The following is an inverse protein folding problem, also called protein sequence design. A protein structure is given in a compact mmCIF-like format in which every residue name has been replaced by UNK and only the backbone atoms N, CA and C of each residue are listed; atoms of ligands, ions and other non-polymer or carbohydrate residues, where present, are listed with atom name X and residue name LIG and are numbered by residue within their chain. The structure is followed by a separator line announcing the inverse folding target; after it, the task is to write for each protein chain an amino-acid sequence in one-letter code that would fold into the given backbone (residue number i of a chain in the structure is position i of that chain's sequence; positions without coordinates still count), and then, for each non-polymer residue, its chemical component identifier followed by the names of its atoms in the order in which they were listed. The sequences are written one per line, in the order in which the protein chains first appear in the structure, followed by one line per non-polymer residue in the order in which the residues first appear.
data_IF_993295237485
#
_entry.id   IF_993295237485
#
_cell.length_a   1.000
_cell.length_b   1.000
_cell.length_c   1.000
_cell.angle_alpha   90.00
_cell.angle_beta   90.00
_cell.angle_gamma   90.00
#
_symmetry.space_group_name_H-M   'P 1'
#
loop_
_entity.id
_entity.type
_entity.pdbx_description
1 polymer ?
#
# COMPACT_ATOMS: atom_id res chain seq x y z
N UNK A 1 -28.21 -28.69 43.17
CA UNK A 1 -27.29 -27.62 43.21
C UNK A 1 -25.98 -27.52 42.24
N UNK A 2 -25.92 -28.61 41.40
CA UNK A 2 -24.84 -28.77 40.66
C UNK A 2 -25.03 -28.07 39.31
N UNK A 3 -26.41 -27.81 38.71
CA UNK A 3 -26.52 -27.28 37.56
C UNK A 3 -26.37 -25.78 37.27
N UNK A 4 -26.38 -25.17 38.67
CA UNK A 4 -25.89 -23.03 38.36
C UNK A 4 -24.98 -23.31 38.23
N UNK A 5 -23.42 -23.99 38.59
CA UNK A 5 -22.41 -23.55 38.31
C UNK A 5 -22.27 -23.82 36.82
N UNK A 6 -22.49 -24.75 36.28
CA UNK A 6 -22.04 -24.75 34.53
C UNK A 6 -22.48 -23.88 33.94
N UNK A 7 -23.35 -23.25 34.33
CA UNK A 7 -24.20 -21.80 33.36
C UNK A 7 -23.34 -20.64 33.28
N UNK A 8 -22.17 -20.75 34.67
CA UNK A 8 -21.44 -19.91 34.38
C UNK A 8 -20.00 -19.66 33.72
N UNK A 9 -19.30 -20.82 32.66
CA UNK A 9 -18.70 -21.22 32.13
C UNK A 9 -18.40 -21.01 30.86
N UNK A 10 -19.80 -20.60 30.75
CA UNK A 10 -20.61 -20.95 29.26
C UNK A 10 -20.15 -19.92 28.45
N UNK A 11 -20.53 -18.94 28.66
CA UNK A 11 -20.06 -16.95 29.09
C UNK A 11 -18.92 -16.22 28.75
N UNK A 12 -17.58 -17.40 28.65
CA UNK A 12 -16.86 -16.75 28.75
C UNK A 12 -15.68 -16.83 27.15
N UNK A 13 -16.21 -17.50 26.06
CA UNK A 13 -15.64 -18.03 25.17
C UNK A 13 -15.75 -17.43 24.01
N UNK A 14 -16.80 -16.62 23.64
CA UNK A 14 -16.43 -15.74 22.21
C UNK A 14 -15.82 -14.43 22.36
N UNK A 15 -14.98 -14.05 23.30
CA UNK A 15 -13.75 -12.68 23.17
C UNK A 15 -12.83 -12.69 22.51
N UNK A 16 -12.38 -13.89 22.24
CA UNK A 16 -11.04 -13.97 21.53
C UNK A 16 -10.65 -14.23 20.12
N UNK A 17 -11.78 -13.77 19.37
CA UNK A 17 -11.96 -13.62 17.65
C UNK A 17 -12.14 -12.52 17.23
N UNK A 18 -11.59 -11.67 17.68
CA UNK A 18 -11.28 -9.82 17.16
C UNK A 18 -10.36 -10.32 16.80
N UNK A 19 -9.76 -10.48 15.52
CA UNK A 19 -8.63 -10.20 14.04
C UNK A 19 -9.44 -9.05 13.99
N UNK A 20 -8.06 -7.88 14.63
CA UNK A 20 -8.11 -6.73 14.28
C UNK A 20 -7.59 -6.42 13.02
N UNK A 21 -8.55 -6.63 12.03
CA UNK A 21 -7.91 -6.31 10.44
C UNK A 21 -7.54 -4.86 10.41
N UNK A 22 -7.60 -4.11 11.14
CA UNK A 22 -6.92 -2.47 11.30
C UNK A 22 -5.44 -2.82 11.37
N UNK A 23 -5.30 -4.10 12.42
CA UNK A 23 -3.36 -4.22 12.44
C UNK A 23 -2.83 -4.51 11.73
N UNK A 24 -3.44 -5.73 10.64
CA UNK A 24 -2.84 -5.30 9.15
C UNK A 24 -2.78 -4.58 8.35
N UNK A 25 -3.33 -3.42 8.48
CA UNK A 25 -3.21 -2.34 7.46
C UNK A 25 -2.15 -1.52 8.09
N UNK A 26 -1.64 -1.14 9.27
CA UNK A 26 -0.74 -0.38 9.87
C UNK A 26 0.69 -1.38 9.46
N UNK A 27 0.52 -2.38 9.67
CA UNK A 27 1.61 -2.94 9.52
C UNK A 27 2.02 -3.10 8.22
N UNK A 28 1.07 -3.33 7.31
CA UNK A 28 1.55 -3.09 5.73
C UNK A 28 2.27 -1.91 5.49
N UNK A 29 1.48 -0.99 5.25
CA UNK A 29 1.69 0.42 5.27
C UNK A 29 2.40 1.30 6.16
N UNK A 30 2.41 1.25 7.25
CA UNK A 30 3.44 1.98 8.51
C UNK A 30 4.57 1.18 8.56
N UNK A 31 4.97 0.87 7.67
CA UNK A 31 6.50 -0.57 7.79
C UNK A 31 7.67 0.30 7.36
N UNK A 32 7.61 1.90 7.36
CA UNK A 32 8.92 2.50 7.47
C UNK A 32 8.97 2.67 5.71
N UNK A 33 9.80 3.22 5.17
CA UNK A 33 10.34 3.67 4.41
C UNK A 33 10.09 3.47 2.61
N UNK A 34 9.01 3.43 1.68
CA UNK A 34 8.68 2.48 0.29
C UNK A 34 9.63 3.25 -0.44
N UNK A 35 10.44 2.53 -1.10
CA UNK A 35 10.72 2.83 -2.49
C UNK A 35 10.22 2.49 -3.58
N UNK A 36 9.83 3.29 -4.51
CA UNK A 36 9.35 2.64 -6.08
C UNK A 36 9.80 1.43 -6.52
N UNK A 37 9.46 -0.02 -6.88
CA UNK A 37 10.36 -0.73 -7.66
C UNK A 37 10.13 -0.47 -9.24
N UNK A 38 8.36 -0.81 -9.63
CA UNK A 38 8.55 -0.35 -10.89
C UNK A 38 6.93 -0.30 -11.20
N UNK A 39 6.83 0.13 -12.37
CA UNK A 39 5.23 0.16 -12.91
C UNK A 39 4.78 -0.70 -13.38
N UNK A 40 3.60 -1.74 -13.41
CA UNK A 40 3.49 -2.57 -14.10
C UNK A 40 2.23 -3.13 -15.06
N UNK A 41 2.05 -3.29 -15.74
CA UNK A 41 0.81 -3.28 -16.98
C UNK A 41 0.37 -5.03 -17.43
N UNK A 42 -1.12 -4.99 -17.29
CA UNK A 42 -1.31 -6.07 -17.74
C UNK A 42 -1.45 -7.12 -16.79
N UNK A 43 -1.60 -8.04 -17.03
CA UNK A 43 -1.86 -9.22 -15.82
C UNK A 43 -3.22 -9.53 -15.15
N UNK A 44 -3.22 -10.45 -14.57
CA UNK A 44 -4.60 -11.15 -13.26
C UNK A 44 -4.27 -10.34 -12.47
N UNK A 45 -4.55 -9.73 -11.38
CA UNK A 45 -4.82 -9.25 -10.67
C UNK A 45 -4.88 -9.69 -8.95
N UNK A 46 -6.15 -10.90 -9.76
CA UNK A 46 -6.63 -11.56 -8.58
C UNK A 46 -5.52 -12.83 -8.14
N UNK A 47 -4.63 -13.15 -9.58
CA UNK A 47 -3.88 -14.37 -9.29
C UNK A 47 -2.60 -13.85 -8.51
N UNK A 48 -1.78 -15.34 -7.88
CA UNK A 48 -0.75 -14.54 -7.15
C UNK A 48 0.34 -14.49 -8.17
N UNK A 49 0.40 -14.98 -9.11
CA UNK A 49 1.53 -14.43 -10.35
C UNK A 49 0.88 -14.38 -11.47
N UNK A 50 0.83 -12.92 -11.76
CA UNK A 50 -0.20 -12.12 -12.14
C UNK A 50 -0.31 -11.70 -13.88
N UNK A 51 1.31 -12.47 -14.14
CA UNK A 51 1.68 -12.36 -15.14
C UNK A 51 2.01 -10.78 -15.41
N UNK A 52 1.87 -9.93 -14.71
CA UNK A 52 2.28 -8.25 -15.27
C UNK A 52 3.33 -7.89 -16.03
N UNK A 53 3.44 -7.07 -17.27
CA UNK A 53 4.69 -6.47 -17.62
C UNK A 53 5.16 -5.27 -16.57
N UNK A 54 6.60 -5.48 -16.09
CA UNK A 54 7.35 -4.38 -15.75
C UNK A 54 7.70 -3.48 -17.19
N UNK A 55 7.30 -1.92 -16.57
CA UNK A 55 7.12 -0.97 -17.81
C UNK A 55 9.01 -0.60 -17.67
N UNK A 56 9.75 -0.67 -16.81
CA UNK A 56 10.98 -0.40 -16.61
C UNK A 56 12.38 -1.54 -16.55
N UNK A 57 12.51 -1.52 -17.50
CA UNK A 57 13.72 -2.95 -17.47
C UNK A 57 15.29 -2.73 -17.46
N UNK A 58 15.48 -1.30 -17.61
CA UNK A 58 16.95 -0.26 -18.04
C UNK A 58 17.55 -0.59 -16.38
N UNK A 59 19.00 -1.14 -15.97
CA UNK A 59 19.07 -0.21 -14.67
C UNK A 59 19.11 0.78 -14.11
N UNK A 60 19.14 1.97 -15.01
CA UNK A 60 19.18 2.94 -14.97
C UNK A 60 17.90 3.55 -14.38
N UNK A 61 16.91 3.07 -14.88
CA UNK A 61 15.24 3.74 -14.61
C UNK A 61 14.91 2.73 -13.34
N UNK A 62 15.73 1.67 -12.97
CA UNK A 62 15.20 1.09 -11.92
C UNK A 62 15.59 2.20 -10.80
N UNK A 63 17.11 2.30 -10.42
CA UNK A 63 17.77 3.32 -9.56
C UNK A 63 17.37 5.07 -9.28
N UNK A 64 16.60 5.41 -11.05
CA UNK A 64 15.69 5.87 -10.78
C UNK A 64 14.27 5.95 -9.92
N UNK A 65 13.86 4.98 -10.37
CA UNK A 65 12.25 4.54 -9.68
C UNK A 65 12.72 4.23 -7.94
N UNK A 66 13.88 3.66 -7.63
CA UNK A 66 13.97 3.41 -5.96
C UNK A 66 14.09 4.44 -5.57
N UNK A 67 14.88 5.97 -6.24
CA UNK A 67 15.14 7.28 -5.64
C UNK A 67 13.79 7.87 -5.04
N UNK A 68 12.63 7.34 -5.35
CA UNK A 68 11.83 8.13 -4.87
C UNK A 68 10.91 7.67 -3.52
N UNK A 69 10.73 7.89 -3.21
CA UNK A 69 9.64 7.15 -2.02
C UNK A 69 8.96 7.69 -1.17
N UNK A 70 8.15 7.10 -0.49
CA UNK A 70 7.09 6.77 0.25
C UNK A 70 6.65 6.51 1.92
N UNK A 71 6.22 7.80 2.52
CA UNK A 71 6.23 7.11 4.24
C UNK A 71 4.60 7.49 4.48
N UNK A 72 3.94 6.12 4.88
CA UNK A 72 2.70 6.23 5.07
C UNK A 72 3.02 6.59 6.64
N UNK A 73 1.76 7.30 7.19
CA UNK A 73 1.84 7.40 8.58
C UNK A 73 0.68 7.11 9.27
N UNK A 74 1.17 6.39 10.60
CA UNK A 74 -0.12 5.83 11.40
C UNK A 74 -1.38 7.32 11.86
N UNK A 75 -1.19 8.23 11.48
CA UNK A 75 -2.31 9.63 11.42
C UNK A 75 -3.01 9.92 10.34
N UNK A 76 -2.80 8.83 9.17
CA UNK A 76 -3.85 9.26 8.19
C UNK A 76 -2.62 10.04 7.15
N UNK A 77 -1.78 10.66 7.89
CA UNK A 77 -0.45 11.54 6.36
C UNK A 77 0.37 10.33 5.83
N UNK A 78 0.17 10.91 4.61
CA UNK A 78 1.70 9.94 3.64
C UNK A 78 2.26 11.28 3.03
N UNK A 79 3.78 11.64 2.97
CA UNK A 79 4.70 11.67 2.76
C UNK A 79 5.68 11.08 1.76
N UNK A 80 6.43 11.96 0.69
CA UNK A 80 7.39 11.29 -0.10
C UNK A 80 8.28 12.23 -0.99
N UNK A 81 9.14 12.01 -1.25
CA UNK A 81 10.13 12.24 -2.45
C UNK A 81 9.79 12.15 -4.01
N UNK A 82 9.92 13.24 -4.54
CA UNK A 82 10.16 13.09 -5.71
C UNK A 82 11.63 13.37 -6.28
N UNK A 83 11.55 13.71 -7.75
CA UNK A 83 13.29 13.96 -8.75
C UNK A 83 13.65 15.07 -7.80
N UNK A 84 12.29 16.17 -7.97
CA UNK A 84 12.30 17.74 -7.97
C UNK A 84 11.99 18.09 -6.66
N UNK A 85 11.91 17.07 -5.76
CA UNK A 85 11.19 17.96 -4.32
C UNK A 85 10.32 16.77 -3.87
N UNK A 86 9.41 17.22 -2.63
CA UNK A 86 8.71 16.34 -1.79
C UNK A 86 7.40 16.50 -2.30
N UNK A 87 6.22 15.68 -1.65
CA UNK A 87 5.00 15.23 -1.96
C UNK A 87 4.24 15.20 -0.52
N UNK A 88 3.09 15.37 -0.20
CA UNK A 88 2.18 15.04 1.13
C UNK A 88 0.48 14.59 0.27
N UNK A 89 0.00 13.92 1.17
CA UNK A 89 -0.98 13.47 0.77
C UNK A 89 -2.04 13.12 2.53
N UNK A 90 -3.34 12.84 1.67
CA UNK A 90 -3.95 12.16 3.37
C UNK A 90 -4.16 10.39 2.95
N UNK A 91 -3.94 9.35 3.57
CA UNK A 91 -3.95 7.98 3.32
C UNK A 91 -5.40 7.29 4.39
N UNK A 92 -6.19 6.15 3.19
CA UNK A 92 -6.75 5.19 3.82
C UNK A 92 -6.88 4.16 3.26
N UNK A 93 -7.00 3.28 4.45
CA UNK A 93 -6.99 1.80 4.00
C UNK A 93 -8.07 1.14 4.21
N UNK A 94 -8.92 -0.11 3.85
CA UNK A 94 -10.11 -0.94 3.89
C UNK A 94 -9.19 -2.25 3.99
N UNK A 95 -9.04 -3.08 4.82
CA UNK A 95 -8.53 -4.40 5.00
C UNK A 95 -9.96 -5.20 4.08
N UNK A 96 -11.46 -5.55 4.92
CA UNK A 96 -12.20 -6.18 4.14
C UNK A 96 -12.44 -6.10 2.66
N UNK A 97 -12.24 -4.98 1.76
CA UNK A 97 -12.23 -4.83 0.69
C UNK A 97 -11.41 -4.91 0.03
N UNK A 98 -9.71 -4.23 0.72
CA UNK A 98 -8.66 -4.02 -0.06
C UNK A 98 -8.72 -2.64 -0.49
N UNK A 99 -9.58 -1.71 -0.48
CA UNK A 99 -9.54 -0.60 -0.84
C UNK A 99 -8.23 0.31 0.05
N UNK A 100 -7.81 1.37 -1.05
CA UNK A 100 -7.02 2.40 -0.18
C UNK A 100 -7.33 3.60 -1.64
N UNK A 101 -7.71 4.89 -0.95
CA UNK A 101 -7.48 6.09 -1.35
C UNK A 101 -6.81 7.07 -0.69
N UNK A 102 -6.01 7.74 -1.55
CA UNK A 102 -5.06 8.78 -1.33
C UNK A 102 -5.61 10.27 -1.99
N UNK A 103 -5.82 11.15 -1.28
CA UNK A 103 -6.47 12.69 -1.23
C UNK A 103 -5.30 13.33 -0.86
N UNK A 104 -5.91 14.41 -1.12
CA UNK A 104 -5.21 16.20 -1.34
C UNK A 104 -3.63 16.39 -1.19
N UNK A 105 -3.55 14.98 -1.99
CA UNK A 105 -1.95 15.11 -2.65
C UNK A 105 -1.49 16.10 -3.56
N UNK A 106 -0.34 16.96 -2.55
CA UNK A 106 0.30 18.61 -3.72
C UNK A 106 1.87 17.73 -2.86
N UNK A 107 2.57 18.51 -4.37
CA UNK A 107 3.67 18.19 -4.33
C UNK A 107 4.21 19.85 -4.37
N UNK A 108 5.65 19.64 -3.79
CA UNK A 108 6.27 20.77 -3.94
C UNK A 108 6.76 21.80 -4.83
N UNK A 109 6.86 20.73 -6.42
CA UNK A 109 6.95 21.65 -7.39
C UNK A 109 6.27 20.38 -8.49
N UNK A 110 6.55 20.96 -9.76
CA UNK A 110 5.67 20.30 -10.60
C UNK A 110 6.25 19.04 -11.08
N UNK A 111 5.78 17.65 -10.83
CA UNK A 111 6.39 16.19 -11.29
C UNK A 111 6.42 16.28 -12.61
N UNK A 112 7.67 15.82 -12.96
CA UNK A 112 7.59 15.50 -14.59
C UNK A 112 8.35 13.67 -14.42
N UNK A 113 8.05 13.34 -15.53
CA UNK A 113 8.81 11.79 -15.88
C UNK A 113 8.27 10.55 -15.16
N UNK A 114 8.98 9.80 -14.15
CA UNK A 114 9.00 9.20 -12.98
C UNK A 114 7.98 9.72 -12.14
N UNK A 115 8.83 10.59 -11.56
CA UNK A 115 7.90 11.65 -10.77
C UNK A 115 5.98 11.23 -10.64
N UNK A 116 5.82 12.06 -11.90
CA UNK A 116 4.79 12.49 -12.34
C UNK A 116 3.84 11.31 -12.86
N UNK A 117 4.83 10.21 -13.00
CA UNK A 117 4.09 8.42 -13.13
C UNK A 117 3.56 8.17 -11.21
N UNK A 118 4.26 8.09 -10.51
CA UNK A 118 4.18 7.79 -9.38
C UNK A 118 2.88 8.85 -8.70
N UNK A 119 2.91 10.33 -8.66
CA UNK A 119 1.69 10.81 -8.17
C UNK A 119 0.56 10.62 -8.97
N UNK A 120 0.59 10.66 -10.60
CA UNK A 120 -0.61 9.58 -10.85
C UNK A 120 -1.00 8.49 -10.23
N UNK A 121 -0.01 7.59 -10.69
CA UNK A 121 -0.28 6.17 -9.62
C UNK A 121 -1.20 6.23 -8.54
N UNK A 122 -0.51 7.06 -7.46
CA UNK A 122 -1.18 7.62 -6.38
C UNK A 122 -2.27 8.16 -6.21
N UNK A 123 -2.75 9.06 -7.22
CA UNK A 123 -3.76 9.96 -7.55
C UNK A 123 -4.97 8.77 -7.55
N UNK A 124 -4.57 8.05 -8.60
CA UNK A 124 -5.50 6.90 -8.96
C UNK A 124 -5.57 5.49 -8.33
N UNK A 125 -4.72 4.90 -7.32
CA UNK A 125 -4.68 3.76 -6.33
C UNK A 125 -6.13 3.89 -5.54
N UNK A 126 -6.70 2.81 -5.73
CA UNK A 126 -8.49 2.24 -5.53
C UNK A 126 -7.73 1.04 -4.44
N UNK A 127 -6.89 -0.26 -5.35
CA UNK A 127 -7.17 -1.35 -4.76
C UNK A 127 -5.31 -1.51 -4.35
N UNK A 128 -5.32 -2.17 -2.91
CA UNK A 128 -3.89 -2.55 -2.60
C UNK A 128 -3.54 -4.30 -2.90
N UNK A 129 -2.47 -4.86 -2.47
CA UNK A 129 -2.19 -5.97 -2.05
C UNK A 129 -0.76 -6.19 -1.73
N UNK A 130 -0.73 -6.65 -0.59
CA UNK A 130 1.04 -7.11 -0.49
C UNK A 130 1.13 -7.02 0.75
N UNK A 131 2.13 -7.07 1.54
CA UNK A 131 2.89 -7.05 2.87
C UNK A 131 3.59 -6.24 3.76
N UNK A 132 4.34 -6.29 4.55
CA UNK A 132 5.58 -5.36 5.41
C UNK A 132 6.83 -5.39 4.29
N UNK A 133 7.01 -6.35 3.31
CA UNK A 133 8.05 -6.36 2.58
C UNK A 133 7.53 -6.03 1.09
N UNK A 134 6.72 -6.06 0.54
CA UNK A 134 6.21 -5.35 -0.99
C UNK A 134 4.72 -4.85 -0.91
N UNK A 135 4.22 -4.03 -1.16
CA UNK A 135 3.37 -3.58 -1.50
C UNK A 135 2.66 -2.86 -3.11
N UNK A 136 1.69 -3.14 -3.85
CA UNK A 136 1.32 -3.06 -4.97
C UNK A 136 -0.39 -2.15 -4.47
N UNK A 137 -0.24 -0.61 -5.17
CA UNK A 137 -1.48 -0.56 -5.25
C UNK A 137 -1.43 0.25 -6.97
N UNK A 138 -2.93 -0.25 -7.31
CA UNK A 138 -3.63 -0.68 -8.16
C UNK A 138 -4.83 -0.07 -9.00
N UNK A 139 -4.93 0.70 -10.03
CA UNK A 139 -6.21 1.82 -10.53
C UNK A 139 -7.35 0.70 -10.05
N UNK A 140 -8.38 1.60 -10.01
CA UNK A 140 -9.93 0.95 -10.09
C UNK A 140 -10.23 -0.25 -10.96
N UNK A 141 -9.53 -0.07 -12.46
CA UNK A 141 -9.33 -1.49 -13.08
C UNK A 141 -8.99 -2.54 -12.71
N UNK A 142 -7.55 -2.79 -12.46
CA UNK A 142 -6.57 -3.43 -11.98
C UNK A 142 -5.46 -3.90 -12.44
N UNK A 143 -5.97 -3.01 -13.66
CA UNK A 143 -4.84 -3.06 -15.06
C UNK A 143 -3.19 -2.73 -14.76
N UNK A 144 -3.66 -1.83 -14.24
CA UNK A 144 -1.81 -1.02 -13.94
C UNK A 144 -2.07 -0.87 -12.42
N UNK A 145 -0.49 -0.61 -11.65
CA UNK A 145 -0.22 -0.92 -10.52
C UNK A 145 1.20 -0.60 -10.29
N UNK A 146 1.74 0.22 -9.20
CA UNK A 146 2.89 0.74 -9.09
C UNK A 146 3.13 -0.18 -7.86
N UNK A 147 4.38 -0.71 -7.86
CA UNK A 147 4.88 -1.86 -7.04
C UNK A 147 6.12 -1.19 -6.29
N UNK A 148 5.76 -1.02 -4.75
CA UNK A 148 6.59 -0.37 -3.91
C UNK A 148 7.25 -1.71 -2.92
N UNK A 149 8.49 -1.22 -2.46
CA UNK A 149 9.34 -2.16 -1.77
C UNK A 149 10.85 -1.60 -0.89
N UNK A 150 11.31 -1.98 -0.16
CA UNK A 150 11.97 -1.79 0.81
C UNK A 150 13.36 -2.32 0.18
N UNK A 151 13.93 -1.00 -0.42
CA UNK A 151 15.53 -1.07 -1.13
C UNK A 151 16.43 -0.55 -0.33
N UNK A 152 17.43 -1.35 0.14
CA UNK A 152 18.52 -0.93 0.84
C UNK A 152 19.50 -0.30 -0.47
N UNK A 153 19.82 0.86 -0.18
CA UNK A 153 20.47 1.86 -1.21
C UNK A 153 22.19 1.10 -0.92
#
# INVERSE_FOLDING_TARGET
MKLKQLLSILCFLPLLWSCNNEDDIYEIFVSGTWNVGNFYTGGNWDETNDGARAKYTKEEDIKMLNALTINFLDDGTLQGRISNGTFSANWQANADDRSVSITNLKASATPSGKSKELIDALKNATFYKGDSNYLKLASEDKKTYVQLGHYSK
#
